data_IF_395158483597
#
_entry.id   IF_395158483597
#
_cell.length_a   1.000
_cell.length_b   1.000
_cell.length_c   1.000
_cell.angle_alpha   90.00
_cell.angle_beta   90.00
_cell.angle_gamma   90.00
#
_symmetry.space_group_name_H-M   'P 1'
#
loop_
_entity.id
_entity.type
_entity.pdbx_description
1 polymer ?
#
# COMPACT_ATOMS: atom_id res chain seq x y z
N UNK A 1 17.93 14.95 -38.58
CA UNK A 1 17.70 15.90 -39.61
C UNK A 1 18.33 17.17 -39.75
N UNK A 2 19.71 16.90 -40.30
CA UNK A 2 20.76 18.06 -40.84
C UNK A 2 21.19 17.97 -41.91
N UNK A 3 20.03 18.64 -42.38
CA UNK A 3 19.67 18.61 -44.14
C UNK A 3 21.19 19.72 -44.98
N UNK A 4 21.21 20.51 -44.13
CA UNK A 4 22.46 21.65 -44.62
C UNK A 4 23.88 21.31 -44.49
N UNK A 5 24.00 20.11 -43.19
CA UNK A 5 25.09 19.48 -43.49
C UNK A 5 25.13 18.48 -44.74
N UNK A 6 24.11 17.56 -45.04
CA UNK A 6 24.46 16.75 -46.13
C UNK A 6 24.42 17.03 -47.23
N UNK A 7 23.66 18.73 -47.31
CA UNK A 7 23.98 19.60 -48.50
C UNK A 7 25.76 20.33 -48.98
N UNK A 8 25.94 20.42 -47.61
CA UNK A 8 27.81 21.00 -47.78
C UNK A 8 28.68 19.60 -48.25
N UNK A 9 28.57 18.50 -47.79
CA UNK A 9 29.00 17.42 -48.30
C UNK A 9 28.89 16.81 -49.40
N UNK A 10 27.37 17.22 -50.33
CA UNK A 10 27.16 16.56 -51.36
C UNK A 10 27.81 17.56 -52.45
N UNK A 11 27.92 18.66 -51.86
CA UNK A 11 28.40 19.62 -52.96
C UNK A 11 30.36 19.43 -52.68
N UNK A 12 30.36 19.14 -51.15
CA UNK A 12 32.00 19.02 -51.28
C UNK A 12 32.69 17.86 -52.42
N UNK A 13 31.82 17.06 -52.24
CA UNK A 13 31.30 15.47 -53.03
C UNK A 13 31.31 15.61 -54.87
N UNK A 14 31.20 16.94 -54.66
CA UNK A 14 30.75 17.51 -56.60
C UNK A 14 29.11 16.82 -57.25
N UNK A 15 28.71 16.54 -56.08
CA UNK A 15 26.97 15.54 -56.10
C UNK A 15 25.91 16.89 -56.67
N UNK A 16 26.41 17.87 -57.23
CA UNK A 16 25.47 19.48 -57.28
C UNK A 16 24.17 18.95 -57.56
N UNK A 17 23.78 17.47 -58.11
CA UNK A 17 21.96 17.85 -58.32
C UNK A 17 22.09 17.09 -57.59
N UNK A 18 22.21 15.95 -56.94
CA UNK A 18 21.84 15.88 -55.75
C UNK A 18 21.56 16.94 -54.21
N UNK A 19 22.49 17.63 -54.68
CA UNK A 19 22.68 18.85 -53.47
C UNK A 19 21.54 19.85 -53.40
N UNK A 20 20.85 20.22 -54.88
CA UNK A 20 19.55 20.90 -54.61
C UNK A 20 18.17 20.12 -54.42
N UNK A 21 18.38 18.70 -54.55
CA UNK A 21 17.28 18.04 -54.32
C UNK A 21 17.17 17.97 -52.82
N UNK A 22 18.52 17.50 -52.08
CA UNK A 22 17.68 16.98 -50.42
C UNK A 22 17.58 18.05 -50.13
N UNK A 23 17.54 19.28 -49.91
CA UNK A 23 16.75 20.51 -49.45
C UNK A 23 15.73 20.68 -49.28
N UNK A 24 14.58 19.48 -50.52
CA UNK A 24 13.45 19.52 -50.60
C UNK A 24 12.70 18.10 -50.12
N UNK A 25 13.55 18.07 -49.27
CA UNK A 25 13.05 16.31 -48.47
C UNK A 25 12.03 16.80 -47.20
N UNK A 26 11.01 16.33 -47.42
CA UNK A 26 10.22 16.65 -46.04
C UNK A 26 9.32 17.90 -46.39
N UNK A 27 9.58 18.95 -47.43
CA UNK A 27 9.08 19.93 -47.91
C UNK A 27 8.22 20.01 -49.06
N UNK A 28 8.26 19.22 -49.95
CA UNK A 28 7.32 19.81 -51.31
C UNK A 28 6.21 18.21 -51.19
N UNK A 29 5.22 17.87 -51.44
CA UNK A 29 4.24 17.26 -51.90
C UNK A 29 4.73 16.94 -53.27
N UNK A 30 4.76 17.62 -54.16
CA UNK A 30 4.83 17.68 -55.53
C UNK A 30 6.09 17.27 -55.85
N UNK A 31 7.25 17.89 -55.53
CA UNK A 31 8.79 17.15 -55.64
C UNK A 31 8.85 15.37 -54.66
N UNK A 32 7.70 15.19 -53.79
CA UNK A 32 7.90 13.79 -53.58
C UNK A 32 6.90 12.92 -54.31
N UNK A 33 6.08 13.49 -55.26
CA UNK A 33 5.43 12.59 -56.20
C UNK A 33 6.27 12.57 -57.06
N UNK A 34 7.10 13.69 -58.01
CA UNK A 34 7.73 13.77 -58.79
C UNK A 34 8.90 12.28 -58.52
N UNK A 35 9.62 12.81 -58.03
CA UNK A 35 10.90 11.73 -57.83
C UNK A 35 10.07 10.29 -57.70
N UNK A 36 9.13 9.88 -56.87
CA UNK A 36 8.49 8.62 -56.89
C UNK A 36 8.11 8.06 -58.59
N UNK A 37 7.68 9.41 -59.57
CA UNK A 37 7.64 8.39 -60.80
C UNK A 37 8.96 8.38 -61.35
N UNK A 38 9.66 9.40 -61.41
CA UNK A 38 11.28 9.33 -61.55
C UNK A 38 11.96 7.59 -60.90
N UNK A 39 11.82 7.39 -59.92
CA UNK A 39 12.33 6.25 -58.90
C UNK A 39 11.87 4.90 -60.01
N UNK A 40 10.62 4.73 -60.69
CA UNK A 40 9.43 4.36 -61.19
C UNK A 40 10.33 3.62 -62.38
N UNK A 41 10.40 4.81 -63.09
CA UNK A 41 10.83 5.21 -64.32
C UNK A 41 12.48 4.63 -64.29
N UNK A 42 13.11 4.88 -63.37
CA UNK A 42 14.19 3.70 -63.02
C UNK A 42 14.45 2.76 -63.34
N UNK A 43 13.41 2.31 -62.45
CA UNK A 43 13.16 0.77 -61.89
C UNK A 43 13.07 -0.23 -63.28
N UNK A 44 11.79 0.29 -64.18
CA UNK A 44 11.65 -0.08 -65.34
C UNK A 44 12.59 0.16 -66.54
N UNK A 45 12.81 0.77 -66.59
CA UNK A 45 15.00 0.94 -67.44
C UNK A 45 15.87 0.26 -66.58
N UNK A 46 15.68 -0.37 -65.37
CA UNK A 46 16.82 -1.48 -64.82
C UNK A 46 18.17 -0.50 -64.59
N UNK A 47 17.95 1.17 -64.57
CA UNK A 47 18.94 2.03 -64.67
C UNK A 47 19.20 2.18 -63.22
N UNK A 48 18.52 1.56 -62.29
CA UNK A 48 19.07 1.51 -60.71
C UNK A 48 19.68 0.83 -60.52
N UNK A 49 20.69 -0.24 -61.39
CA UNK A 49 21.70 -1.57 -61.07
C UNK A 49 22.90 -0.32 -60.65
N UNK A 50 22.86 0.48 -61.03
CA UNK A 50 24.30 1.01 -61.97
C UNK A 50 24.52 2.51 -60.75
N UNK A 51 23.19 2.92 -59.52
CA UNK A 51 23.04 3.49 -58.51
C UNK A 51 24.02 2.60 -57.60
N UNK A 52 24.87 3.36 -56.74
CA UNK A 52 25.21 3.32 -54.94
C UNK A 52 24.10 3.02 -54.18
N UNK A 53 24.19 2.55 -53.48
CA UNK A 53 23.27 2.22 -52.21
C UNK A 53 22.87 3.36 -51.60
N UNK A 54 23.88 4.06 -51.63
CA UNK A 54 23.54 5.03 -51.33
C UNK A 54 22.61 6.26 -51.19
N UNK A 55 23.29 6.56 -53.08
CA UNK A 55 22.56 7.22 -53.52
C UNK A 55 21.00 7.13 -53.85
N UNK A 56 20.61 5.94 -53.90
CA UNK A 56 19.77 5.26 -54.21
C UNK A 56 19.05 5.32 -52.88
N UNK A 57 19.23 5.37 -51.91
CA UNK A 57 18.59 5.46 -50.25
C UNK A 57 18.38 6.89 -50.39
N UNK A 58 19.05 8.01 -51.28
CA UNK A 58 18.52 9.36 -50.56
C UNK A 58 17.57 9.59 -51.57
N UNK A 59 17.52 8.86 -52.56
CA UNK A 59 16.16 9.28 -53.81
C UNK A 59 14.88 8.46 -53.40
N UNK A 60 15.31 7.30 -52.31
CA UNK A 60 13.76 6.87 -51.65
C UNK A 60 13.56 7.53 -50.28
N UNK A 61 14.20 8.20 -50.17
CA UNK A 61 14.20 9.04 -48.87
C UNK A 61 13.64 10.75 -49.32
N UNK A 62 13.66 10.90 -50.82
CA UNK A 62 12.73 11.84 -51.23
C UNK A 62 11.54 11.46 -51.73
N UNK A 63 11.52 10.36 -52.14
CA UNK A 63 10.35 9.94 -52.79
C UNK A 63 9.32 9.55 -51.24
N UNK A 64 9.99 9.94 -49.89
CA UNK A 64 9.03 9.57 -48.84
C UNK A 64 9.42 8.38 -48.45
N UNK A 65 9.45 6.70 -49.40
CA UNK A 65 10.18 5.46 -49.10
C UNK A 65 11.00 5.56 -47.94
N UNK A 66 11.37 5.21 -46.90
CA UNK A 66 11.63 4.73 -46.02
C UNK A 66 11.92 3.93 -45.07
N UNK A 67 11.64 2.97 -45.80
CA UNK A 67 11.78 1.30 -45.09
C UNK A 67 12.75 0.42 -45.98
N UNK A 68 12.34 0.01 -47.55
CA UNK A 68 13.04 -0.47 -48.00
C UNK A 68 13.10 -0.24 -49.47
N UNK A 69 14.34 -0.25 -49.69
CA UNK A 69 14.96 -0.16 -51.31
C UNK A 69 14.45 -1.80 -52.16
N UNK A 70 13.83 -1.67 -52.96
CA UNK A 70 12.83 -2.71 -53.24
C UNK A 70 14.06 -3.20 -54.86
N UNK A 71 14.92 -4.07 -54.46
CA UNK A 71 15.51 -4.73 -56.18
C UNK A 71 15.32 -5.78 -56.95
N UNK A 72 15.92 -5.78 -57.80
CA UNK A 72 15.18 -6.60 -59.07
C UNK A 72 15.79 -7.78 -59.17
N UNK A 73 15.53 -9.07 -59.04
CA UNK A 73 16.59 -10.73 -58.58
C UNK A 73 16.42 -11.05 -59.77
N UNK A 74 15.45 -11.42 -61.16
CA UNK A 74 15.38 -11.94 -62.15
C UNK A 74 15.51 -11.46 -63.19
N UNK A 75 16.75 -10.91 -63.38
CA UNK A 75 17.60 -9.97 -64.44
C UNK A 75 19.23 -10.71 -64.39
N UNK A 76 19.39 -10.65 -65.82
CA UNK A 76 20.83 -10.80 -65.86
C UNK A 76 22.07 -9.84 -64.97
N UNK A 77 23.09 -10.17 -64.44
CA UNK A 77 23.85 -10.38 -63.22
C UNK A 77 24.07 -8.61 -63.69
N UNK A 78 24.06 -7.75 -64.38
CA UNK A 78 24.51 -6.50 -64.55
C UNK A 78 23.26 -5.85 -64.00
N UNK A 79 21.71 -6.34 -64.00
CA UNK A 79 21.18 -5.60 -63.51
C UNK A 79 20.11 -5.88 -62.62
N UNK A 80 20.98 -6.59 -61.91
CA UNK A 80 20.77 -7.94 -60.32
C UNK A 80 21.00 -6.38 -59.03
N UNK A 81 19.88 -5.99 -58.90
CA UNK A 81 19.39 -5.27 -57.58
C UNK A 81 19.29 -5.74 -56.55
N UNK A 82 20.16 -5.98 -55.31
CA UNK A 82 19.48 -6.21 -54.29
C UNK A 82 18.72 -5.56 -53.08
N UNK A 83 17.63 -6.06 -52.59
CA UNK A 83 16.68 -5.25 -51.65
C UNK A 83 17.51 -5.08 -50.04
N UNK A 84 17.33 -3.92 -50.03
CA UNK A 84 18.11 -4.01 -48.50
C UNK A 84 17.15 -2.84 -47.74
N UNK A 85 16.96 -3.15 -46.21
CA UNK A 85 16.37 -2.51 -45.50
C UNK A 85 17.19 -1.37 -45.00
N UNK A 86 16.84 -0.06 -44.89
CA UNK A 86 17.41 0.99 -44.87
C UNK A 86 18.20 1.34 -43.42
N UNK A 87 17.57 0.81 -42.49
CA UNK A 87 17.88 0.64 -41.34
C UNK A 87 18.90 -0.10 -40.90
N UNK A 88 18.72 -1.61 -41.50
CA UNK A 88 19.65 -2.84 -41.50
C UNK A 88 21.60 -2.10 -41.87
N UNK A 89 21.08 -1.83 -43.64
CA UNK A 89 22.12 -1.66 -44.22
C UNK A 89 22.80 -0.76 -43.53
N UNK A 90 22.42 0.56 -43.35
CA UNK A 90 23.17 1.99 -42.29
C UNK A 90 23.49 1.72 -40.97
N UNK A 91 23.02 0.62 -40.19
CA UNK A 91 23.19 0.19 -38.86
C UNK A 91 22.52 1.49 -38.00
N UNK A 92 21.22 1.86 -38.33
CA UNK A 92 20.88 2.88 -37.80
C UNK A 92 19.88 1.92 -36.41
N UNK A 93 19.46 2.75 -35.12
CA UNK A 93 18.82 2.60 -34.49
C UNK A 93 17.51 2.91 -34.52
N UNK A 94 16.48 1.74 -33.77
CA UNK A 94 15.29 2.08 -34.15
C UNK A 94 14.25 3.44 -33.93
N UNK A 95 15.09 4.58 -33.12
CA UNK A 95 14.68 5.64 -32.85
C UNK A 95 15.48 6.48 -34.15
N UNK A 96 16.62 5.64 -34.55
CA UNK A 96 16.88 6.52 -36.07
C UNK A 96 15.67 5.95 -37.16
N UNK A 97 15.58 4.99 -36.83
CA UNK A 97 14.79 4.21 -38.20
C UNK A 97 13.15 5.22 -38.35
N UNK A 98 12.80 5.21 -36.52
CA UNK A 98 11.36 5.78 -36.49
C UNK A 98 11.66 7.13 -37.15
N UNK A 99 12.39 8.25 -36.55
CA UNK A 99 12.93 9.39 -37.05
C UNK A 99 12.56 9.80 -38.12
N UNK A 100 13.26 9.01 -39.23
CA UNK A 100 12.73 8.87 -40.86
C UNK A 100 11.88 8.77 -41.09
N UNK A 101 10.57 7.89 -40.35
CA UNK A 101 8.89 8.51 -40.66
C UNK A 101 8.30 9.58 -40.31
N UNK A 102 8.99 9.93 -39.08
CA UNK A 102 8.59 11.45 -38.89
C UNK A 102 8.92 11.95 -39.39
N UNK A 103 10.07 12.30 -40.10
CA UNK A 103 10.64 13.72 -40.30
C UNK A 103 10.20 13.41 -42.49
N UNK A 104 10.03 12.17 -42.91
CA UNK A 104 10.00 12.11 -44.65
C UNK A 104 9.03 11.28 -44.96
N UNK A 105 8.40 10.26 -44.32
CA UNK A 105 7.68 9.63 -44.86
C UNK A 105 6.12 10.14 -44.86
N UNK A 106 5.62 10.80 -43.45
CA UNK A 106 4.47 12.16 -43.68
C UNK A 106 5.09 13.20 -43.95
N UNK A 107 3.73 14.19 -44.23
CA UNK A 107 3.36 15.50 -44.53
C UNK A 107 3.76 15.91 -43.30
N UNK A 108 3.71 17.89 -43.43
CA UNK A 108 3.75 18.75 -42.70
C UNK A 108 2.37 18.73 -41.89
N UNK A 109 1.23 18.42 -42.56
CA UNK A 109 -0.18 18.26 -42.49
C UNK A 109 -0.70 17.58 -41.58
N UNK A 110 -0.16 15.83 -41.60
CA UNK A 110 -0.36 14.69 -41.24
C UNK A 110 0.13 14.52 -39.45
N UNK A 111 -0.86 14.18 -38.60
CA UNK A 111 -0.64 13.85 -37.58
C UNK A 111 0.63 12.70 -37.28
N UNK A 112 1.19 12.76 -36.33
CA UNK A 112 2.68 12.37 -35.88
C UNK A 112 2.44 10.81 -35.51
N UNK A 113 0.80 10.64 -34.96
CA UNK A 113 0.00 8.95 -35.04
C UNK A 113 0.44 8.08 -36.35
N UNK A 114 0.36 9.03 -37.23
CA UNK A 114 0.54 8.68 -38.26
C UNK A 114 1.72 7.53 -38.86
N UNK A 115 2.74 8.42 -38.61
CA UNK A 115 4.23 7.83 -38.20
C UNK A 115 4.71 6.46 -37.32
N UNK A 116 3.74 6.68 -36.45
CA UNK A 116 3.86 5.31 -35.30
C UNK A 116 3.32 4.18 -35.80
N UNK A 117 2.29 4.72 -36.69
CA UNK A 117 1.23 3.73 -37.21
C UNK A 117 2.29 2.60 -38.64
N UNK A 118 2.88 3.84 -39.36
CA UNK A 118 3.32 3.64 -40.68
C UNK A 118 4.78 2.29 -39.85
N UNK A 119 5.01 2.62 -39.04
CA UNK A 119 6.31 1.97 -38.47
C UNK A 119 5.66 0.58 -37.82
N UNK A 120 4.67 0.34 -36.93
CA UNK A 120 4.36 -1.02 -36.29
C UNK A 120 3.71 -1.42 -37.98
N UNK A 121 3.55 -1.19 -38.92
CA UNK A 121 3.08 -1.79 -39.73
C UNK A 121 4.72 -2.18 -40.75
N UNK A 122 5.30 -1.05 -40.67
CA UNK A 122 6.73 -1.83 -41.08
C UNK A 122 7.43 -2.95 -40.34
N UNK A 123 6.84 -3.21 -38.98
CA UNK A 123 6.95 -4.14 -38.25
C UNK A 123 6.58 -5.21 -38.40
N UNK A 124 5.26 -5.62 -38.20
CA UNK A 124 4.34 -5.94 -38.73
C UNK A 124 4.28 -7.14 -40.08
N UNK A 125 4.93 -6.29 -40.73
CA UNK A 125 5.61 -7.38 -42.06
C UNK A 125 6.87 -7.34 -42.28
N UNK A 126 7.34 -7.83 -41.41
CA UNK A 126 8.80 -7.81 -41.24
C UNK A 126 9.54 -7.40 -41.30
N UNK A 127 9.66 -5.98 -41.74
CA UNK A 127 10.59 -5.12 -43.01
C UNK A 127 11.63 -4.37 -41.71
N UNK A 128 11.11 -3.87 -40.27
CA UNK A 128 11.77 -3.87 -39.21
C UNK A 128 11.98 -4.35 -37.97
N UNK A 129 12.99 -4.40 -37.46
CA UNK A 129 12.99 -5.06 -36.08
C UNK A 129 12.16 -3.96 -34.92
N UNK A 130 12.20 -5.45 -34.01
CA UNK A 130 10.93 -4.81 -32.95
C UNK A 130 11.78 -3.87 -31.68
N UNK A 131 11.61 -2.57 -31.59
CA UNK A 131 12.73 -1.42 -30.91
C UNK A 131 12.76 -2.68 -29.02
N UNK A 132 13.79 -2.81 -29.30
CA UNK A 132 14.07 -3.70 -27.99
C UNK A 132 14.32 -2.98 -26.83
N UNK A 133 13.97 -3.22 -25.61
CA UNK A 133 14.60 -2.28 -24.11
C UNK A 133 16.15 -1.54 -24.59
N UNK A 134 16.30 -0.63 -23.93
CA UNK A 134 17.39 0.32 -23.62
C UNK A 134 18.74 -0.79 -23.05
N UNK A 135 18.78 -1.55 -22.49
CA UNK A 135 19.58 -2.71 -22.02
C UNK A 135 20.12 -3.26 -23.02
N UNK A 136 19.14 -3.92 -23.73
CA UNK A 136 19.62 -5.05 -25.06
C UNK A 136 20.61 -4.03 -25.90
N UNK A 137 20.42 -3.13 -26.03
CA UNK A 137 21.25 -2.00 -26.75
C UNK A 137 22.70 -2.02 -26.38
N UNK A 138 22.70 -2.02 -25.33
CA UNK A 138 23.99 -1.93 -24.62
C UNK A 138 24.54 -3.54 -24.58
N UNK A 139 23.98 -4.70 -24.52
CA UNK A 139 24.40 -5.78 -24.13
C UNK A 139 24.39 -6.31 -22.70
N UNK A 140 23.50 -5.58 -22.13
CA UNK A 140 23.70 -5.74 -20.69
C UNK A 140 22.71 -6.98 -20.75
N UNK A 141 22.87 -8.06 -20.28
CA UNK A 141 21.75 -8.91 -19.42
C UNK A 141 21.00 -8.79 -18.30
N UNK A 142 19.92 -9.36 -18.18
CA UNK A 142 19.00 -8.92 -17.41
C UNK A 142 19.20 -9.65 -16.14
N UNK A 143 18.76 -9.41 -14.47
CA UNK A 143 18.97 -10.22 -13.09
C UNK A 143 18.64 -11.64 -13.11
N UNK A 144 17.66 -11.83 -14.03
CA UNK A 144 16.59 -12.73 -14.59
C UNK A 144 16.80 -13.83 -15.77
N UNK A 145 16.09 -14.79 -15.76
CA UNK A 145 16.00 -15.68 -17.43
C UNK A 145 14.71 -15.12 -17.60
N UNK A 146 14.45 -14.61 -18.29
CA UNK A 146 13.55 -14.14 -18.69
C UNK A 146 13.08 -15.01 -19.91
N UNK A 147 11.70 -15.62 -20.38
CA UNK A 147 11.21 -16.60 -21.18
C UNK A 147 10.55 -15.78 -22.59
N UNK A 148 10.64 -14.69 -22.48
CA UNK A 148 9.99 -14.02 -23.46
C UNK A 148 10.84 -12.88 -24.01
N UNK A 149 11.83 -12.89 -23.67
CA UNK A 149 13.21 -12.11 -24.18
C UNK A 149 12.84 -11.63 -25.51
N UNK A 150 12.21 -12.11 -26.23
CA UNK A 150 11.89 -12.16 -28.01
C UNK A 150 10.56 -11.19 -28.30
N UNK A 151 10.21 -10.85 -27.39
CA UNK A 151 8.58 -10.29 -27.29
C UNK A 151 8.97 -8.48 -26.54
N UNK A 152 9.47 -8.90 -25.76
CA UNK A 152 9.99 -7.38 -24.86
C UNK A 152 9.77 -6.41 -25.84
N UNK A 153 9.34 -5.50 -25.16
CA UNK A 153 8.91 -3.92 -26.11
C UNK A 153 9.84 -2.59 -25.35
N UNK A 154 10.76 -1.58 -26.10
CA UNK A 154 11.15 -0.50 -25.18
C UNK A 154 9.89 0.31 -24.66
N UNK A 155 10.13 0.56 -23.75
CA UNK A 155 8.85 1.79 -22.92
C UNK A 155 8.71 2.92 -23.56
N UNK A 156 9.78 3.41 -24.28
CA UNK A 156 9.55 4.56 -25.14
C UNK A 156 8.18 4.50 -26.36
N UNK A 157 9.10 3.23 -26.72
CA UNK A 157 8.51 2.47 -28.48
C UNK A 157 6.56 2.14 -28.01
N UNK A 158 6.75 1.35 -26.81
CA UNK A 158 5.20 1.26 -25.93
C UNK A 158 4.32 2.92 -25.75
N UNK A 159 4.93 3.83 -25.37
CA UNK A 159 4.62 5.25 -25.33
C UNK A 159 4.30 5.88 -26.45
N UNK A 160 4.59 5.47 -27.70
CA UNK A 160 4.40 6.09 -29.05
C UNK A 160 3.31 5.38 -29.41
N UNK A 161 3.06 3.84 -29.27
CA UNK A 161 2.29 2.97 -29.76
C UNK A 161 0.89 3.45 -28.64
N UNK A 162 0.87 3.86 -27.59
CA UNK A 162 -0.23 4.83 -26.99
C UNK A 162 -0.75 5.68 -27.26
N UNK A 163 0.11 6.54 -27.84
CA UNK A 163 -0.18 7.77 -28.16
C UNK A 163 -0.61 7.71 -29.99
N UNK A 164 -0.57 6.94 -30.22
CA UNK A 164 -1.17 6.51 -31.86
C UNK A 164 -2.66 5.99 -32.08
N UNK A 165 -2.60 4.83 -30.64
CA UNK A 165 -3.91 3.88 -30.70
C UNK A 165 -4.30 4.08 -29.29
N UNK A 166 -5.33 4.28 -29.31
CA UNK A 166 -6.46 4.89 -27.72
C UNK A 166 -6.57 3.23 -26.80
N UNK A 167 -6.58 2.25 -28.06
CA UNK A 167 -7.19 0.59 -27.62
C UNK A 167 -5.43 0.35 -27.26
N UNK A 168 -4.12 0.54 -26.77
CA UNK A 168 -3.49 0.04 -26.40
C UNK A 168 -3.69 -0.55 -24.62
N UNK A 169 -3.62 -1.51 -24.04
CA UNK A 169 -3.38 -1.81 -22.79
C UNK A 169 -2.00 -1.11 -22.18
N UNK A 170 -2.49 -0.33 -21.76
CA UNK A 170 -1.10 0.79 -20.44
C UNK A 170 -0.16 -0.18 -20.06
N UNK A 171 -1.34 -1.37 -19.41
CA UNK A 171 -0.19 -2.33 -18.26
C UNK A 171 0.94 -2.90 -19.07
N UNK A 172 0.99 -3.44 -20.22
CA UNK A 172 1.46 -4.26 -21.58
C UNK A 172 2.30 -3.09 -21.75
N UNK A 173 2.16 -2.05 -21.81
CA UNK A 173 3.46 -0.81 -21.75
C UNK A 173 4.29 -1.26 -20.83
N UNK A 174 3.67 -0.98 -19.37
CA UNK A 174 4.31 -0.35 -18.08
C UNK A 174 4.77 -1.34 -17.12
N UNK A 175 4.91 -2.52 -17.78
CA UNK A 175 5.90 -3.78 -17.52
C UNK A 175 7.15 -3.41 -17.01
N UNK A 176 7.64 -3.64 -15.49
CA UNK A 176 8.94 -3.26 -15.10
C UNK A 176 10.45 -3.68 -16.14
N UNK A 177 9.69 -4.92 -17.10
CA UNK A 177 10.75 -5.81 -17.77
C UNK A 177 11.21 -4.75 -19.02
N UNK A 178 10.35 -3.99 -19.31
CA UNK A 178 10.13 -3.50 -20.66
C UNK A 178 11.30 -2.05 -20.20
N UNK A 179 11.17 -1.32 -19.01
CA UNK A 179 12.44 -0.54 -18.45
C UNK A 179 13.56 -0.57 -17.77
N UNK A 180 13.39 -1.85 -16.75
CA UNK A 180 14.20 -2.29 -16.04
C UNK A 180 14.64 -3.38 -16.31
N UNK A 181 16.29 -3.79 -15.75
CA UNK A 181 17.13 -4.92 -15.86
C UNK A 181 16.39 -5.89 -14.46
N UNK A 182 15.58 -5.62 -13.67
CA UNK A 182 14.86 -6.14 -12.38
C UNK A 182 13.37 -6.66 -12.87
N UNK A 183 12.42 -7.11 -12.98
CA UNK A 183 11.09 -7.42 -13.35
C UNK A 183 10.75 -6.90 -11.44
N UNK A 184 11.03 -6.38 -10.42
CA UNK A 184 10.61 -6.39 -8.94
C UNK A 184 10.90 -5.12 -9.00
N UNK A 185 11.49 -4.07 -10.25
CA UNK A 185 11.80 -2.55 -9.86
C UNK A 185 10.51 -2.28 -10.54
N UNK A 186 9.31 -1.81 -9.53
CA UNK A 186 7.82 -1.22 -10.33
C UNK A 186 8.07 0.29 -9.97
N UNK A 187 8.98 1.14 -9.64
CA UNK A 187 9.05 2.34 -9.44
C UNK A 187 8.61 3.52 -10.86
N UNK A 188 9.42 2.82 -11.73
CA UNK A 188 9.17 3.93 -12.98
C UNK A 188 7.65 3.57 -13.34
N UNK A 189 7.03 2.09 -13.36
CA UNK A 189 6.36 1.46 -14.12
C UNK A 189 4.88 2.19 -13.30
N UNK A 190 4.52 2.31 -12.13
CA UNK A 190 3.72 2.75 -10.99
C UNK A 190 4.06 4.68 -11.03
N UNK A 191 4.73 4.80 -11.29
CA UNK A 191 5.25 6.68 -11.19
C UNK A 191 4.48 7.29 -12.61
N UNK A 192 5.03 6.38 -13.55
CA UNK A 192 4.44 6.58 -15.15
C UNK A 192 2.97 6.65 -15.41
N UNK A 193 2.51 4.98 -14.46
CA UNK A 193 1.14 4.84 -14.52
C UNK A 193 0.40 5.66 -13.63
N UNK A 194 0.70 6.48 -12.92
CA UNK A 194 0.01 7.65 -12.32
C UNK A 194 0.00 8.94 -13.17
N UNK A 195 0.48 8.95 -13.25
CA UNK A 195 0.86 10.19 -14.52
C UNK A 195 -0.01 10.27 -15.32
N UNK A 196 0.09 9.15 -16.22
CA UNK A 196 -0.75 8.77 -17.68
C UNK A 196 -2.31 8.93 -17.67
N UNK A 197 -2.81 8.07 -16.45
CA UNK A 197 -4.07 8.13 -16.19
C UNK A 197 -4.41 9.13 -15.27
N UNK A 198 -3.75 10.27 -14.76
CA UNK A 198 -4.33 11.44 -14.07
C UNK A 198 -4.52 12.31 -15.57
N UNK A 199 -4.17 12.05 -16.53
CA UNK A 199 -4.72 12.62 -17.79
C UNK A 199 -5.83 12.54 -18.26
N UNK A 200 -6.53 11.55 -17.88
CA UNK A 200 -7.99 10.92 -18.66
C UNK A 200 -8.06 10.38 -19.80
N UNK A 201 -7.10 10.27 -20.58
CA UNK A 201 -6.80 10.46 -21.60
C UNK A 201 -6.95 9.10 -22.23
N UNK A 202 -5.93 8.34 -20.99
CA UNK A 202 -5.43 6.69 -21.03
C UNK A 202 -6.13 6.28 -19.99
N UNK A 203 -6.38 4.16 -20.15
CA UNK A 203 -7.08 3.65 -18.91
C UNK A 203 -5.94 2.56 -19.59
N UNK A 204 -5.77 1.84 -18.10
CA UNK A 204 -5.24 0.34 -18.14
C UNK A 204 -6.27 -0.58 -18.64
N UNK A 205 -7.09 -0.47 -20.16
CA UNK A 205 -8.17 -1.21 -20.29
C UNK A 205 -9.16 -1.77 -19.66
N UNK A 206 -8.96 -3.16 -19.68
CA UNK A 206 -9.86 -3.97 -18.85
C UNK A 206 -8.97 -4.28 -17.52
N UNK A 207 -10.46 -4.19 -17.05
CA UNK A 207 -9.88 -4.36 -14.96
C UNK A 207 -8.84 -3.55 -14.74
N UNK A 208 -8.82 -2.33 -15.72
CA UNK A 208 -8.01 -1.19 -15.53
C UNK A 208 -7.66 -0.87 -14.25
N UNK A 209 -8.89 -0.53 -13.25
CA UNK A 209 -8.43 -0.89 -11.62
C UNK A 209 -7.78 -1.40 -11.08
N UNK A 210 -8.37 -2.65 -10.79
CA UNK A 210 -7.68 -3.78 -10.66
C UNK A 210 -6.16 -4.20 -11.05
N UNK A 211 -6.07 -3.85 -12.15
CA UNK A 211 -4.09 -3.55 -12.33
C UNK A 211 -3.23 -2.06 -12.50
N UNK A 212 -4.13 -0.98 -11.60
CA UNK A 212 -3.18 -0.10 -11.39
C UNK A 212 -3.25 -0.71 -10.26
N UNK A 213 -4.59 -1.22 -8.90
CA UNK A 213 -4.35 -1.57 -7.57
C UNK A 213 -2.96 -2.70 -7.32
N UNK A 214 -3.13 -3.28 -8.27
CA UNK A 214 -2.29 -4.65 -8.55
C UNK A 214 -0.72 -4.03 -8.63
N UNK A 215 -0.40 -2.69 -9.19
CA UNK A 215 0.54 -2.40 -9.75
C UNK A 215 1.44 -1.40 -8.73
N UNK A 216 0.26 -0.79 -7.42
CA UNK A 216 0.41 -0.44 -6.57
C UNK A 216 0.59 -0.67 -5.36
N UNK A 217 0.14 -1.92 -5.13
CA UNK A 217 0.75 -3.20 -3.99
C UNK A 217 1.80 -3.31 -4.33
N UNK A 218 2.35 -3.93 -5.32
CA UNK A 218 3.62 -4.76 -5.99
C UNK A 218 4.42 -3.38 -5.81
N UNK A 219 4.51 -1.97 -6.21
CA UNK A 219 5.49 -1.00 -5.37
C UNK A 219 5.43 -0.70 -4.05
N UNK A 220 4.26 -0.89 -3.02
CA UNK A 220 4.57 -0.54 -1.69
C UNK A 220 5.17 -1.72 -1.09
N UNK A 221 5.12 -2.98 -1.72
CA UNK A 221 5.75 -4.21 -1.16
C UNK A 221 7.28 -3.99 -1.27
N UNK A 222 7.90 -3.45 -2.42
CA UNK A 222 8.85 -3.16 -2.73
C UNK A 222 9.86 -1.94 -1.51
N UNK A 223 8.52 -1.04 -1.52
CA UNK A 223 9.04 -0.20 -0.50
C UNK A 223 9.15 -0.70 0.84
N UNK A 224 8.14 -1.56 1.56
CA UNK A 224 8.06 -2.14 2.52
C UNK A 224 9.31 -3.21 2.59
N UNK A 225 9.69 -3.86 1.62
CA UNK A 225 10.67 -4.91 1.48
C UNK A 225 12.34 -3.88 1.76
N UNK A 226 12.39 -2.57 1.47
CA UNK A 226 13.75 -1.80 1.52
C UNK A 226 13.87 -0.73 2.72
N UNK A 227 12.46 -1.23 3.83
CA UNK A 227 12.23 -0.54 5.17
C UNK A 227 12.02 1.26 4.89
N UNK A 228 11.33 1.15 3.55
CA UNK A 228 11.08 2.82 3.74
C UNK A 228 9.22 2.45 4.19
N UNK A 229 8.84 2.30 4.98
CA UNK A 229 7.37 1.83 5.35
C UNK A 229 6.30 3.24 5.37
N UNK A 230 7.35 4.68 5.38
CA UNK A 230 6.16 5.85 5.20
C UNK A 230 5.60 5.72 4.13
N UNK A 231 6.36 5.66 3.02
CA UNK A 231 6.68 5.35 1.39
C UNK A 231 5.47 4.90 1.32
N UNK A 232 6.13 3.65 1.65
CA UNK A 232 4.63 2.30 1.51
C UNK A 232 3.23 2.68 1.68
N UNK A 233 3.17 3.56 2.87
CA UNK A 233 1.60 4.32 3.36
C UNK A 233 1.20 4.95 2.52
N UNK A 234 2.35 5.83 1.92
CA UNK A 234 1.73 7.02 0.66
C UNK A 234 1.33 6.45 -0.42
N UNK A 235 2.28 5.28 -0.95
CA UNK A 235 1.34 4.40 -2.42
C UNK A 235 0.71 3.87 -1.88
N UNK A 236 0.04 3.06 -0.99
CA UNK A 236 -1.06 2.31 -1.02
C UNK A 236 -2.18 3.40 -0.57
N UNK A 237 -2.15 4.82 -0.38
CA UNK A 237 -3.75 5.55 -0.37
C UNK A 237 -3.98 5.84 -1.69
N UNK A 238 -2.92 5.53 -3.00
CA UNK A 238 -3.44 5.17 -4.25
C UNK A 238 -4.02 4.51 -4.81
N UNK A 239 -4.34 3.30 -3.98
CA UNK A 239 -5.39 1.95 -4.07
C UNK A 239 -7.02 2.50 -5.00
N UNK A 240 -7.55 1.92 -5.36
CA UNK A 240 -8.79 2.79 -5.98
C UNK A 240 -10.09 2.41 -4.94
N UNK A 241 -9.98 1.27 -4.65
CA UNK A 241 -11.07 0.71 -3.62
C UNK A 241 -10.88 1.28 -2.47
N UNK A 242 -11.97 1.86 -1.71
CA UNK A 242 -11.86 2.38 -0.65
C UNK A 242 -11.70 1.59 0.67
N UNK A 243 -12.55 0.09 0.74
CA UNK A 243 -12.37 -1.15 1.54
C UNK A 243 -11.18 -1.80 1.68
N UNK A 244 -10.63 -1.87 0.35
CA UNK A 244 -9.28 -2.53 -0.05
C UNK A 244 -8.07 -1.47 0.52
N UNK A 245 -7.99 -0.38 0.18
CA UNK A 245 -7.11 1.03 0.91
C UNK A 245 -6.99 1.11 2.00
N UNK A 246 -8.67 0.98 3.20
CA UNK A 246 -8.40 0.98 4.14
C UNK A 246 -7.52 -0.42 5.34
N UNK A 247 -7.88 -1.55 4.34
CA UNK A 247 -7.50 -2.49 5.09
C UNK A 247 -5.95 -2.85 4.67
N UNK A 248 -5.52 -2.42 3.51
CA UNK A 248 -3.85 -2.69 3.28
C UNK A 248 -3.38 -1.80 4.30
N UNK A 249 -3.82 0.07 4.56
CA UNK A 249 -3.22 0.76 5.16
C UNK A 249 -3.21 0.53 6.88
N UNK A 250 -4.25 -0.07 7.33
CA UNK A 250 -4.79 -0.62 8.72
C UNK A 250 -3.23 -1.86 9.28
N UNK A 251 -3.28 -2.83 8.42
CA UNK A 251 -2.81 -4.17 8.03
C UNK A 251 -0.96 -3.74 8.43
N UNK A 252 -0.71 -3.07 7.16
CA UNK A 252 0.74 -1.95 6.80
C UNK A 252 1.00 -1.14 8.24
N UNK A 253 0.44 -0.53 8.68
CA UNK A 253 0.41 0.45 10.19
C UNK A 253 0.63 -0.48 11.67
N UNK A 254 -0.30 -1.98 11.41
CA UNK A 254 0.04 -2.74 12.12
C UNK A 254 1.31 -3.60 12.15
N UNK A 255 1.57 -4.35 10.88
CA UNK A 255 3.58 -4.32 10.68
C UNK A 255 4.17 -3.53 11.32
N UNK A 256 3.97 -2.32 11.35
CA UNK A 256 4.64 -1.50 11.57
C UNK A 256 4.71 -0.43 12.79
N UNK A 257 3.96 -0.50 13.29
CA UNK A 257 3.13 -0.44 14.77
C UNK A 257 4.78 -0.17 15.57
N UNK A 258 5.94 -0.14 16.09
CA UNK A 258 6.94 -0.09 16.65
C UNK A 258 7.44 1.04 16.38
N UNK A 259 7.45 1.33 15.28
CA UNK A 259 8.23 2.54 14.45
C UNK A 259 7.13 3.84 14.26
N UNK A 260 5.62 3.78 14.67
CA UNK A 260 4.56 4.84 14.85
C UNK A 260 5.42 6.06 15.83
N UNK A 261 5.45 5.20 16.77
CA UNK A 261 6.15 6.33 18.22
C UNK A 261 5.02 7.16 18.73
N UNK A 262 5.52 7.78 19.75
CA UNK A 262 4.74 8.72 20.40
C UNK A 262 3.69 9.66 20.02
N UNK A 263 2.53 10.40 20.49
CA UNK A 263 1.66 11.21 20.00
C UNK A 263 2.61 12.51 19.49
N UNK A 264 3.51 12.37 20.09
CA UNK A 264 4.05 13.85 19.39
C UNK A 264 5.00 13.80 18.47
N UNK A 265 5.42 12.74 18.34
CA UNK A 265 6.06 12.28 17.24
C UNK A 265 6.11 12.98 15.90
N UNK A 266 7.46 13.41 15.28
CA UNK A 266 6.89 14.00 13.23
C UNK A 266 5.84 13.21 12.91
N UNK A 267 6.52 11.69 12.90
CA UNK A 267 5.48 10.30 12.34
C UNK A 267 4.15 10.25 12.86
N UNK A 268 4.05 10.77 13.55
CA UNK A 268 2.36 10.58 13.98
C UNK A 268 1.48 12.13 13.10
N UNK A 269 2.54 13.14 13.56
CA UNK A 269 1.95 14.41 12.67
C UNK A 269 1.96 13.92 11.02
N UNK A 270 2.65 13.40 11.06
CA UNK A 270 3.00 13.31 9.21
C UNK A 270 1.57 12.50 8.59
N UNK A 271 1.30 11.14 9.33
CA UNK A 271 0.41 10.40 9.06
C UNK A 271 -1.18 10.95 9.18
N UNK A 272 -1.34 11.51 10.67
CA UNK A 272 -2.45 12.11 10.24
C UNK A 272 -2.64 14.06 9.95
N UNK A 273 -1.71 14.59 9.57
CA UNK A 273 -1.80 16.00 9.31
C UNK A 273 -1.82 15.89 7.68
N UNK A 274 -0.68 15.18 7.30
CA UNK A 274 -0.05 15.29 5.55
C UNK A 274 -1.27 14.16 5.10
N UNK A 275 -0.91 12.88 5.60
CA UNK A 275 -1.47 11.07 4.89
C UNK A 275 -3.26 11.69 5.14
N UNK A 276 -3.64 12.54 6.28
CA UNK A 276 -4.71 12.36 6.57
C UNK A 276 -5.47 11.14 6.84
N UNK A 277 -4.93 10.37 7.91
CA UNK A 277 -5.31 9.20 8.14
C UNK A 277 -5.70 8.75 9.51
N UNK A 278 -6.66 8.42 9.98
CA UNK A 278 -7.25 8.75 11.08
C UNK A 278 -6.95 8.09 11.75
N UNK A 279 -6.99 9.11 13.44
CA UNK A 279 -5.73 8.63 14.55
C UNK A 279 -6.40 7.59 14.90
N UNK A 280 -7.31 6.67 15.09
CA UNK A 280 -8.19 5.80 15.47
C UNK A 280 -7.20 4.52 15.21
N UNK A 281 -6.98 4.43 13.80
CA UNK A 281 -6.08 3.63 13.56
C UNK A 281 -4.96 3.25 14.08
N UNK A 282 -4.04 4.56 14.05
CA UNK A 282 -3.05 4.29 14.58
C UNK A 282 -3.01 3.77 16.03
N UNK A 283 -3.85 4.47 16.88
CA UNK A 283 -4.04 3.72 17.91
C UNK A 283 -4.34 2.46 18.33
N UNK A 284 -5.01 1.75 17.34
CA UNK A 284 -5.33 0.52 17.19
C UNK A 284 -4.25 -0.42 16.72
N UNK A 285 -3.32 0.09 15.93
CA UNK A 285 -1.83 -0.22 15.81
C UNK A 285 -1.14 -0.59 16.74
N UNK A 286 -1.35 0.78 17.57
CA UNK A 286 -0.18 0.51 18.82
C UNK A 286 -0.67 -0.24 20.07
N UNK A 287 -1.98 -0.65 19.61
CA UNK A 287 -2.65 -1.18 20.87
C UNK A 287 -2.39 -2.55 20.85
N UNK A 288 -2.37 -3.11 19.19
CA UNK A 288 -1.83 -4.48 19.26
C UNK A 288 -0.39 -4.71 19.23
N UNK A 289 0.42 -3.43 19.43
CA UNK A 289 1.85 -3.54 19.54
C UNK A 289 2.14 -3.62 21.09
N UNK A 290 1.49 -2.80 21.77
CA UNK A 290 1.59 -3.14 23.08
C UNK A 290 0.91 -4.64 23.47
N UNK A 291 0.03 -5.13 22.97
CA UNK A 291 -0.80 -6.61 23.51
C UNK A 291 0.74 -7.59 23.11
N UNK A 292 1.32 -7.57 22.21
CA UNK A 292 2.25 -8.55 21.19
C UNK A 292 3.39 -8.54 21.26
N UNK A 293 4.14 -7.36 21.44
CA UNK A 293 5.72 -7.21 21.47
C UNK A 293 6.00 -6.73 22.86
N UNK A 294 5.25 -5.62 23.17
CA UNK A 294 5.81 -5.28 25.02
C UNK A 294 4.73 -6.06 26.14
N UNK A 295 3.50 -6.73 25.92
CA UNK A 295 2.87 -7.19 26.77
C UNK A 295 2.64 -6.32 28.08
N UNK A 296 2.79 -5.19 27.47
CA UNK A 296 1.80 -4.26 28.55
C UNK A 296 0.54 -3.57 28.68
N UNK A 297 -0.08 -4.85 29.30
CA UNK A 297 -1.75 -4.31 29.20
C UNK A 297 -2.22 -3.11 29.92
N UNK A 298 -1.48 -1.80 30.66
CA UNK A 298 -1.93 -0.90 31.08
C UNK A 298 -1.65 0.48 30.02
N UNK A 299 -0.81 -0.06 29.20
CA UNK A 299 -0.69 0.99 28.32
C UNK A 299 -1.91 1.02 26.60
N UNK A 300 -1.80 -0.88 26.45
CA UNK A 300 -2.71 -1.58 25.65
C UNK A 300 -3.99 -0.36 26.14
N UNK A 301 -4.47 -0.61 27.33
CA UNK A 301 -5.98 0.12 27.45
C UNK A 301 -5.91 1.47 27.01
N UNK A 302 -4.92 2.26 27.82
CA UNK A 302 -5.08 3.71 26.89
C UNK A 302 -4.59 3.66 25.30
N UNK A 303 -4.02 2.97 24.66
CA UNK A 303 -4.14 3.17 23.32
C UNK A 303 -5.53 2.56 23.02
N UNK A 304 -6.48 1.59 23.17
CA UNK A 304 -7.54 1.24 22.86
C UNK A 304 -8.75 2.59 23.14
N UNK A 305 -8.78 3.29 24.63
CA UNK A 305 -9.85 3.89 24.27
C UNK A 305 -9.40 5.15 23.50
N UNK A 306 -7.94 5.66 23.18
CA UNK A 306 -8.08 6.64 22.18
C UNK A 306 -8.24 6.33 20.97
N UNK A 307 -8.05 5.10 20.45
CA UNK A 307 -8.70 4.14 19.46
C UNK A 307 -10.07 4.53 19.41
N UNK A 308 -11.01 4.42 20.22
CA UNK A 308 -12.57 4.57 20.45
C UNK A 308 -13.09 3.16 20.59
N UNK A 309 -12.27 1.98 20.82
CA UNK A 309 -12.57 0.75 20.91
C UNK A 309 -13.02 -0.03 22.43
N UNK A 310 -13.69 0.65 22.93
CA UNK A 310 -14.10 0.82 24.15
C UNK A 310 -14.52 -0.79 25.09
N UNK A 311 -15.10 -1.70 24.44
CA UNK A 311 -15.73 -2.97 23.98
C UNK A 311 -14.14 -3.62 24.77
N UNK A 312 -13.04 -3.92 23.82
CA UNK A 312 -12.04 -4.30 23.77
C UNK A 312 -10.86 -3.53 25.51
N UNK A 313 -11.36 -2.62 25.15
CA UNK A 313 -10.50 -1.95 26.21
C UNK A 313 -10.97 -2.17 27.77
N UNK A 314 -12.26 -2.73 27.82
CA UNK A 314 -13.26 -3.30 28.86
C UNK A 314 -12.30 -4.43 29.57
N UNK A 315 -12.38 -5.42 28.20
CA UNK A 315 -11.62 -6.68 28.42
C UNK A 315 -10.31 -7.14 28.47
N UNK A 316 -9.69 -6.04 28.21
CA UNK A 316 -8.21 -6.27 28.91
C UNK A 316 -7.98 -5.46 30.26
N UNK A 317 -8.93 -4.70 30.58
CA UNK A 317 -9.18 -3.96 31.81
C UNK A 317 -9.70 -4.76 32.79
N UNK A 318 -10.81 -5.42 32.36
CA UNK A 318 -11.26 -6.42 33.41
C UNK A 318 -10.12 -7.76 33.75
N UNK A 319 -9.61 -8.41 32.42
CA UNK A 319 -9.06 -9.45 32.53
C UNK A 319 -7.65 -9.73 33.18
N UNK A 320 -6.81 -8.38 32.95
CA UNK A 320 -5.25 -7.86 33.07
C UNK A 320 -5.24 -7.25 34.23
N UNK A 321 -5.71 -5.69 33.72
CA UNK A 321 -5.00 -4.59 34.37
C UNK A 321 -5.50 -3.95 35.77
N UNK A 322 -7.00 -4.33 36.03
CA UNK A 322 -7.80 -4.18 37.52
C UNK A 322 -7.34 -5.42 38.18
N UNK A 323 -7.12 -6.57 37.85
CA UNK A 323 -6.63 -7.33 38.96
C UNK A 323 -5.61 -7.55 39.33
N UNK A 324 -4.07 -7.19 38.64
CA UNK A 324 -2.99 -6.46 38.79
C UNK A 324 -3.05 -4.87 39.60
N UNK A 325 -3.87 -4.16 39.28
CA UNK A 325 -3.76 -3.02 40.35
C UNK A 325 -4.35 -3.35 41.35
N UNK A 326 -5.00 -3.88 41.79
CA UNK A 326 -5.37 -4.25 42.75
C UNK A 326 -4.71 -4.92 43.71
N UNK A 327 -3.40 -6.40 43.49
CA UNK A 327 -2.73 -6.86 43.88
C UNK A 327 -1.81 -5.41 44.27
N UNK A 328 -1.07 -4.59 43.39
CA UNK A 328 -0.38 -3.99 43.62
C UNK A 328 -0.59 -2.74 44.77
N UNK A 329 -1.87 -2.56 44.39
CA UNK A 329 -2.76 -1.77 45.13
C UNK A 329 -2.46 -0.38 44.98
N UNK A 330 -2.37 0.13 43.55
CA UNK A 330 -2.68 1.14 42.63
C UNK A 330 -3.93 1.22 42.24
N UNK A 331 -5.06 1.78 43.27
CA UNK A 331 -5.90 2.79 43.16
C UNK A 331 -6.04 3.74 42.14
N UNK A 332 -5.00 4.59 42.34
CA UNK A 332 -5.01 5.89 41.35
C UNK A 332 -4.95 5.96 40.12
N UNK A 333 -3.97 5.04 39.19
CA UNK A 333 -4.07 4.69 38.00
C UNK A 333 -5.53 3.63 37.65
N UNK A 334 -5.71 2.62 38.52
CA UNK A 334 -6.95 2.42 38.11
C UNK A 334 -8.62 3.37 38.11
N UNK A 335 -8.11 4.27 38.68
CA UNK A 335 -9.46 5.99 39.05
C UNK A 335 -9.68 5.77 37.86
N UNK A 336 -7.87 6.53 37.03
CA UNK A 336 -7.55 7.36 36.20
C UNK A 336 -8.42 6.68 34.77
N UNK A 337 -8.24 5.57 34.36
CA UNK A 337 -8.59 5.07 33.52
C UNK A 337 -10.21 4.41 33.26
N UNK A 338 -10.76 3.95 34.69
CA UNK A 338 -11.87 3.94 35.07
C UNK A 338 -12.76 5.19 34.92
N UNK A 339 -11.98 6.67 34.91
CA UNK A 339 -12.70 7.81 34.52
C UNK A 339 -12.91 8.39 33.46
N UNK A 340 -12.31 7.40 32.59
CA UNK A 340 -12.34 7.41 30.72
C UNK A 340 -13.58 7.04 30.24
N UNK A 341 -13.98 6.04 30.92
CA UNK A 341 -15.03 5.46 30.66
C UNK A 341 -16.33 6.04 30.97
N UNK A 342 -16.84 7.12 31.93
CA UNK A 342 -17.24 7.59 32.44
C UNK A 342 -17.89 8.53 31.35
N UNK A 343 -19.06 7.39 30.78
CA UNK A 343 -20.13 8.26 29.62
C UNK A 343 -20.05 7.58 28.65
N UNK A 344 -19.37 6.79 28.38
CA UNK A 344 -19.83 5.60 27.59
C UNK A 344 -20.26 4.54 27.71
N UNK A 345 -20.74 4.06 29.13
CA UNK A 345 -20.99 3.05 29.78
C UNK A 345 -22.17 2.28 29.75
N UNK A 346 -22.86 3.06 28.70
CA UNK A 346 -23.93 2.01 28.17
C UNK A 346 -24.14 1.54 26.86
N UNK A 347 -22.49 1.94 26.20
CA UNK A 347 -22.25 1.46 24.56
C UNK A 347 -21.52 -0.04 25.61
N UNK A 348 -21.09 -0.86 26.60
CA UNK A 348 -20.83 -1.63 26.61
C UNK A 348 -21.55 -2.75 27.54
N UNK A 349 -21.54 -4.13 26.60
CA UNK A 349 -22.80 -4.77 27.09
C UNK A 349 -22.19 -5.38 28.63
N UNK A 350 -21.07 -5.51 29.08
CA UNK A 350 -20.55 -6.51 30.00
C UNK A 350 -20.41 -5.59 31.20
N UNK A 351 -20.05 -3.92 31.07
CA UNK A 351 -19.83 -2.98 32.16
C UNK A 351 -20.29 -3.38 33.25
N UNK A 352 -21.29 -3.92 33.60
CA UNK A 352 -21.66 -3.81 35.10
C UNK A 352 -21.46 -5.33 35.55
N UNK A 353 -20.99 -6.20 34.87
CA UNK A 353 -20.13 -8.04 35.67
C UNK A 353 -18.54 -7.31 35.69
N UNK A 354 -17.98 -6.50 35.60
CA UNK A 354 -16.76 -6.16 35.77
C UNK A 354 -16.60 -4.85 36.26
N UNK A 355 -16.43 -3.60 35.36
CA UNK A 355 -16.05 -2.17 35.47
C UNK A 355 -16.40 -1.45 36.40
N UNK A 356 -18.03 -1.85 36.37
CA UNK A 356 -18.97 -1.30 37.57
C UNK A 356 -18.41 -1.50 39.06
N UNK A 357 -18.00 -2.85 39.23
CA UNK A 357 -17.44 -3.60 40.37
C UNK A 357 -15.99 -2.98 40.90
N UNK A 358 -15.41 -2.69 39.79
CA UNK A 358 -14.29 -2.29 40.55
C UNK A 358 -14.10 -1.10 40.90
N UNK A 359 -15.16 0.12 40.03
CA UNK A 359 -15.41 1.39 40.24
C UNK A 359 -15.88 1.40 42.04
N UNK A 360 -17.36 0.33 41.97
CA UNK A 360 -17.68 0.29 43.46
C UNK A 360 -16.30 0.02 44.55
N UNK A 361 -15.97 -0.96 44.36
CA UNK A 361 -14.41 -1.59 45.14
C UNK A 361 -13.83 0.22 44.98
N UNK A 362 -13.68 0.76 44.42
CA UNK A 362 -12.72 1.56 44.64
C UNK A 362 -13.10 2.74 45.55
N UNK A 363 -14.83 2.73 45.36
CA UNK A 363 -14.73 3.58 45.97
C UNK A 363 -15.33 3.15 47.82
N UNK A 364 -15.36 2.02 47.91
CA UNK A 364 -15.28 1.81 49.19
C UNK A 364 -13.90 1.68 49.75
N UNK A 365 -12.44 1.79 49.07
CA UNK A 365 -11.23 2.31 49.54
C UNK A 365 -11.02 3.71 49.52
N UNK A 366 -11.41 4.80 48.06
CA UNK A 366 -11.77 5.90 48.81
C UNK A 366 -12.43 6.63 50.49
N UNK A 367 -13.45 5.70 50.77
CA UNK A 367 -14.41 6.12 51.71
C UNK A 367 -13.35 5.87 53.13
N UNK A 368 -12.82 4.68 53.33
CA UNK A 368 -11.71 4.08 53.81
C UNK A 368 -10.78 5.50 53.81
N UNK A 369 -9.77 5.81 53.09
CA UNK A 369 -9.07 6.85 52.98
C UNK A 369 -9.48 7.98 53.96
N UNK A 370 -10.75 8.71 53.68
CA UNK A 370 -11.49 9.33 54.32
C UNK A 370 -12.08 9.13 55.53
N UNK A 371 -11.96 8.10 56.43
CA UNK A 371 -12.44 7.74 57.42
C UNK A 371 -13.99 7.61 57.50
N UNK A 372 -14.91 7.50 56.52
CA UNK A 372 -15.84 7.67 56.33
C UNK A 372 -16.55 6.14 56.58
N UNK A 373 -18.01 5.77 57.10
CA UNK A 373 -18.85 4.53 56.86
C UNK A 373 -19.00 4.84 55.57
N UNK A 374 -18.91 3.31 54.66
CA UNK A 374 -19.27 3.52 53.46
C UNK A 374 -20.87 2.88 53.40
N UNK A 375 -21.27 3.73 52.66
CA UNK A 375 -23.31 3.62 52.25
C UNK A 375 -23.77 1.95 52.12
N UNK A 376 -24.53 1.59 52.95
CA UNK A 376 -25.15 0.27 52.76
C UNK A 376 -25.49 -0.51 51.32
N UNK A 377 -25.92 0.54 50.53
CA UNK A 377 -26.09 0.29 49.15
C UNK A 377 -25.09 0.09 48.24
N UNK A 378 -23.59 0.59 48.89
CA UNK A 378 -23.08 0.23 47.68
C UNK A 378 -22.05 -1.39 48.25
N UNK A 379 -22.33 -1.67 49.07
CA UNK A 379 -21.83 -2.96 50.05
C UNK A 379 -22.88 -3.95 49.53
N UNK A 380 -24.08 -3.50 49.42
CA UNK A 380 -25.34 -5.06 48.97
C UNK A 380 -24.27 -5.23 47.06
N UNK A 381 -24.56 -3.84 46.77
CA UNK A 381 -24.15 -4.22 44.96
C UNK A 381 -22.82 -5.01 44.76
N UNK A 382 -22.25 -4.12 45.74
CA UNK A 382 -20.69 -4.93 45.38
C UNK A 382 -20.68 -6.64 45.67
N UNK A 383 -21.33 -7.15 47.07
CA UNK A 383 -21.71 -8.73 47.28
C UNK A 383 -22.22 -9.10 46.40
N UNK A 384 -23.10 -8.79 45.94
CA UNK A 384 -24.12 -9.17 44.75
C UNK A 384 -23.02 -9.48 42.96
N UNK A 385 -21.91 -8.38 42.65
CA UNK A 385 -21.23 -7.84 42.06
C UNK A 385 -19.80 -8.85 42.10
N UNK A 386 -19.45 -9.14 43.15
CA UNK A 386 -18.22 -9.93 43.64
C UNK A 386 -18.49 -11.21 42.86
N UNK A 387 -19.73 -12.07 43.45
CA UNK A 387 -20.40 -13.14 43.38
C UNK A 387 -20.50 -13.48 41.73
N UNK A 388 -21.46 -12.62 40.62
CA UNK A 388 -21.48 -12.64 39.33
C UNK A 388 -19.85 -12.42 38.90
N UNK A 389 -18.93 -11.91 39.31
CA UNK A 389 -17.81 -12.35 38.59
C UNK A 389 -16.85 -13.26 39.29
N UNK A 390 -17.24 -13.69 40.46
CA UNK A 390 -16.07 -15.18 40.36
C UNK A 390 -16.96 -16.35 39.76
N UNK A 391 -18.36 -16.33 39.35
CA UNK A 391 -19.15 -17.13 38.18
C UNK A 391 -18.38 -17.46 36.98
N UNK A 392 -17.64 -16.38 37.05
CA UNK A 392 -17.08 -15.85 35.46
C UNK A 392 -16.01 -15.77 35.19
N UNK A 393 -15.26 -16.38 36.77
CA UNK A 393 -13.85 -16.75 36.96
C UNK A 393 -13.89 -18.59 36.50
N UNK A 394 -12.71 -18.32 35.31
CA UNK A 394 -12.17 -19.72 34.98
C UNK A 394 -11.29 -19.88 36.04
N UNK A 395 -11.10 -21.43 37.06
CA UNK A 395 -9.89 -22.07 37.48
C UNK A 395 -8.75 -21.61 37.03
N UNK A 396 -8.37 -21.35 35.96
CA UNK A 396 -6.98 -20.88 35.30
C UNK A 396 -6.82 -20.15 35.64
N UNK A 397 -7.51 -18.82 35.77
CA UNK A 397 -7.24 -17.30 36.00
C UNK A 397 -6.65 -16.85 36.89
N UNK A 398 -5.47 -17.22 37.98
CA UNK A 398 -4.70 -17.25 39.70
C UNK A 398 -4.85 -15.34 39.50
N UNK A 399 -4.53 -14.70 39.19
CA UNK A 399 -4.36 -13.34 39.30
C UNK A 399 -5.84 -12.79 39.49
N UNK A 400 -6.70 -12.92 38.44
CA UNK A 400 -8.32 -12.94 38.82
C UNK A 400 -9.03 -12.99 40.08
N UNK A 401 -8.35 -14.34 40.19
CA UNK A 401 -8.68 -15.04 41.47
C UNK A 401 -8.26 -14.17 42.62
N UNK A 402 -7.11 -14.32 42.70
CA UNK A 402 -6.57 -13.42 43.82
C UNK A 402 -7.20 -11.95 44.27
N UNK A 403 -7.26 -11.74 43.02
CA UNK A 403 -7.76 -9.92 43.09
C UNK A 403 -9.32 -10.07 43.83
N UNK A 404 -9.97 -11.08 42.82
CA UNK A 404 -11.75 -10.97 43.56
C UNK A 404 -11.71 -11.36 44.97
N UNK A 405 -10.77 -12.28 45.78
CA UNK A 405 -10.53 -12.57 46.58
C UNK A 405 -10.19 -11.68 47.82
N UNK A 406 -9.04 -10.71 47.17
CA UNK A 406 -8.70 -9.74 47.81
C UNK A 406 -9.81 -8.79 48.28
N UNK A 407 -10.57 -8.36 46.78
CA UNK A 407 -11.71 -7.52 47.47
C UNK A 407 -12.87 -8.11 48.18
N UNK A 408 -12.83 -8.83 48.23
CA UNK A 408 -13.77 -10.04 49.21
C UNK A 408 -13.65 -9.60 50.12
N UNK A 409 -12.20 -9.72 50.87
CA UNK A 409 -11.75 -9.96 52.08
C UNK A 409 -11.43 -8.94 52.93
N UNK A 410 -11.33 -7.14 51.44
CA UNK A 410 -11.60 -6.07 52.44
C UNK A 410 -13.63 -5.71 52.53
N UNK A 411 -14.14 -6.08 51.74
CA UNK A 411 -15.62 -5.73 51.76
C UNK A 411 -15.95 -6.59 52.99
N UNK A 412 -15.92 -8.13 53.65
CA UNK A 412 -16.09 -8.91 54.35
C UNK A 412 -15.51 -8.18 55.63
N UNK A 413 -14.20 -7.56 55.91
CA UNK A 413 -14.23 -6.92 56.84
C UNK A 413 -14.82 -5.59 57.29
N UNK A 414 -15.14 -5.05 56.25
CA UNK A 414 -15.91 -3.65 56.50
C UNK A 414 -17.11 -3.85 56.60
N UNK A 415 -18.13 -4.98 56.14
CA UNK A 415 -18.91 -5.18 56.83
C UNK A 415 -19.34 -6.09 58.28
N UNK A 416 -17.84 -6.54 58.66
CA UNK A 416 -17.94 -6.89 60.05
C UNK A 416 -17.83 -5.82 60.93
N UNK A 417 -16.45 -4.64 60.66
CA UNK A 417 -16.76 -3.23 61.24
C UNK A 417 -17.82 -2.78 61.25
N UNK A 418 -18.92 -2.12 60.78
CA UNK A 418 -20.34 -1.64 60.77
C UNK A 418 -21.27 -2.77 60.93
N UNK A 419 -21.39 -4.19 61.33
CA UNK A 419 -22.20 -4.71 62.04
C UNK A 419 -22.25 -4.90 63.78
N UNK A 420 -21.48 -3.90 64.22
CA UNK A 420 -22.01 -3.98 65.74
C UNK A 420 -23.58 -3.77 65.95
N UNK A 421 -24.17 -3.59 65.59
CA UNK A 421 -25.91 -3.30 65.43
C UNK A 421 -26.48 -4.50 65.09
N UNK A 422 -28.27 -4.48 65.88
CA UNK A 422 -28.68 -5.82 65.30
C UNK A 422 -29.27 -6.10 64.21
N UNK A 423 -29.19 -4.75 63.37
CA UNK A 423 -29.97 -4.94 62.29
C UNK A 423 -28.91 -5.69 61.19
N UNK A 424 -27.71 -6.09 61.18
CA UNK A 424 -26.88 -6.18 60.28
C UNK A 424 -26.47 -7.90 60.11
N UNK A 425 -27.06 -9.10 60.94
CA UNK A 425 -27.26 -10.43 61.12
C UNK A 425 -27.36 -10.70 59.40
N UNK A 426 -28.12 -10.21 58.70
CA UNK A 426 -28.54 -10.77 57.14
C UNK A 426 -27.19 -10.52 56.36
N UNK A 427 -26.67 -9.42 56.85
CA UNK A 427 -25.24 -8.94 55.73
C UNK A 427 -24.77 -9.91 56.50
N UNK A 428 -24.30 -9.92 57.47
CA UNK A 428 -23.41 -11.33 57.81
C UNK A 428 -23.41 -12.57 57.57
N UNK A 429 -24.45 -13.22 57.41
CA UNK A 429 -24.67 -14.29 57.06
C UNK A 429 -24.34 -14.57 54.95
N UNK A 430 -24.40 -13.07 54.76
CA UNK A 430 -23.89 -13.04 53.03
C UNK A 430 -22.61 -13.09 52.86
N UNK A 431 -21.88 -12.76 53.97
CA UNK A 431 -20.44 -13.08 54.02
C UNK A 431 -20.04 -14.58 53.55
N UNK A 432 -20.39 -15.14 54.07
CA UNK A 432 -20.11 -16.45 53.99
C UNK A 432 -20.55 -17.45 52.35
N UNK A 433 -21.20 -16.51 51.79
CA UNK A 433 -21.11 -16.37 50.31
C UNK A 433 -20.50 -16.09 49.42
N UNK A 434 -19.51 -14.85 49.92
CA UNK A 434 -18.52 -14.18 49.06
C UNK A 434 -17.52 -15.16 48.66
N UNK A 435 -16.76 -14.86 47.36
CA UNK A 435 -15.77 -15.74 46.99
C UNK A 435 -14.15 -15.13 47.70
N UNK A 436 -14.27 -16.01 49.21
CA UNK A 436 -13.04 -16.09 49.84
C UNK A 436 -12.16 -17.09 49.92
N UNK A 437 -10.85 -17.07 49.97
CA UNK A 437 -10.02 -18.01 50.47
C UNK A 437 -10.38 -19.13 51.15
N UNK A 438 -9.99 -20.25 51.23
CA UNK A 438 -10.70 -21.50 52.41
C UNK A 438 -10.13 -20.47 53.78
N UNK A 439 -8.73 -20.58 53.84
CA UNK A 439 -7.86 -19.61 55.28
C UNK A 439 -9.15 -19.04 55.66
N UNK A 440 -9.57 -18.15 55.21
CA UNK A 440 -10.46 -16.43 55.38
C UNK A 440 -12.16 -17.34 55.50
N UNK A 441 -11.99 -17.77 54.77
CA UNK A 441 -13.65 -18.49 54.85
C UNK A 441 -13.73 -18.95 56.15
N UNK A 442 -12.76 -20.04 56.88
CA UNK A 442 -12.32 -20.69 57.91
C UNK A 442 -12.83 -19.66 59.28
N UNK A 443 -11.79 -18.48 58.56
CA UNK A 443 -11.69 -17.34 60.21
C UNK A 443 -13.21 -16.50 60.12
N UNK A 444 -13.54 -16.38 59.09
CA UNK A 444 -14.97 -15.79 59.36
C UNK A 444 -16.03 -16.47 59.84
N UNK A 445 -16.26 -18.12 59.57
CA UNK A 445 -16.91 -18.99 59.76
C UNK A 445 -16.91 -19.25 61.32
N UNK A 446 -15.32 -19.04 62.11
CA UNK A 446 -15.71 -19.13 63.24
C UNK A 446 -15.72 -18.35 64.49
N UNK A 447 -15.69 -16.96 63.31
CA UNK A 447 -15.87 -15.60 63.77
C UNK A 447 -16.90 -15.54 64.64
N UNK A 448 -17.78 -15.78 62.99
CA UNK A 448 -19.55 -15.58 62.97
C UNK A 448 -20.52 -16.56 64.27
N UNK A 449 -19.20 -18.21 64.30
CA UNK A 449 -19.76 -18.98 65.20
C UNK A 449 -19.60 -18.89 66.80
N UNK A 450 -18.94 -18.06 67.22
CA UNK A 450 -18.39 -17.34 68.67
C UNK A 450 -19.22 -16.48 69.00
N UNK A 451 -19.58 -15.92 68.04
CA UNK A 451 -20.08 -14.49 68.00
C UNK A 451 -21.69 -14.84 68.13
N UNK A 452 -22.32 -15.87 67.82
CA UNK A 452 -23.74 -16.85 67.76
C UNK A 452 -23.64 -17.32 69.12
N UNK A 453 -22.80 -18.06 69.48
CA UNK A 453 -22.32 -18.69 70.79
C UNK A 453 -22.37 -17.64 72.08
N UNK A 454 -21.77 -16.97 72.10
CA UNK A 454 -21.39 -15.84 72.66
C UNK A 454 -23.23 -15.00 73.12
N UNK A 455 -24.17 -14.78 71.52
CA UNK A 455 -25.13 -14.12 72.06
C UNK A 455 -26.29 -15.29 72.49
N UNK A 456 -25.69 -16.66 72.23
CA UNK A 456 -27.10 -17.44 72.92
C UNK A 456 -26.49 -17.51 74.66
N UNK A 457 -25.16 -17.61 74.54
CA UNK A 457 -24.61 -17.34 76.39
C UNK A 457 -25.12 -16.19 77.20
N UNK A 458 -25.38 -15.19 76.36
CA UNK A 458 -25.82 -14.08 76.82
C UNK A 458 -27.56 -13.78 77.02
N UNK A 459 -27.87 -14.65 76.88
CA UNK A 459 -29.38 -14.71 77.39
C UNK A 459 -30.05 -15.76 78.17
#
# INVERSE_FOLDING_TARGET
>A
HRITEACKFLLDGKNFRLATLVPLIGTSVVAKKDIREQLKAWHDSKMLSEFSEAIRTVYELLSGNVCVCEGVKNVPVEDRMESFVISKKFGLDWRQAFGLRLWYAISQQDSPALAVLKFKDDINQDKEELPRPWYHEQGLKPVWNDTEEGTRQDLLWGLLQLYADKNVDLEAILRPENSQLSPLNMRLSWQLGQALVSTGQVSFGKNGDEKADASTIAYASQLTAAGEWLEAVFVLLHLNNSNVRMKAIQEHLCRHAGMIGPDTGATFTLLTEKFRIPASWLWEALALYMRSVKKDASAEVHCLLRAGEFVEAHRVLVQQVAPQAVIERDYATLSSLLSQFQGQAESIPEWTQGGEIYGYFLSLVQHHSKGESPPHTLLEKLLAGLNVMNEHVGETEVLRYAAVSDMADDTAREILRLAKKKQDAELRSRILNLPLTQDRLLAYSVDLSMDRYREVMSH
#
